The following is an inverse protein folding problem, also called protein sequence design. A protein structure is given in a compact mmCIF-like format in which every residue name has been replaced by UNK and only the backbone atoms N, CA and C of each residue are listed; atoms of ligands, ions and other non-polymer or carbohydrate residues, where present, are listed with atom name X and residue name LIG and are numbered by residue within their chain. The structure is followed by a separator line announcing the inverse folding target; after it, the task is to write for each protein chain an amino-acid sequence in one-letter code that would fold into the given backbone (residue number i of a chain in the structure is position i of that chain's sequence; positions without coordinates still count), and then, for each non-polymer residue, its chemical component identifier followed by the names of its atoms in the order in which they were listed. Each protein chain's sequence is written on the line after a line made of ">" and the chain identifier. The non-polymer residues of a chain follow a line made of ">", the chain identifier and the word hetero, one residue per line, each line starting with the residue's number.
data_IF_137235020333
#
_entry.id   IF_137235020333
#
_cell.length_a   1.000
_cell.length_b   1.000
_cell.length_c   1.000
_cell.angle_alpha   90.00
_cell.angle_beta   90.00
_cell.angle_gamma   90.00
#
_symmetry.space_group_name_H-M   'P 1'
#
loop_
_entity.id
_entity.type
_entity.pdbx_description
1 polymer ?
#
# COMPACT_ATOMS: atom_id res chain seq x y z
N UNK A 1 24.84 20.58 19.15
CA UNK A 1 24.52 20.92 17.71
C UNK A 1 25.22 20.48 16.82
N UNK A 2 25.29 19.65 15.03
CA UNK A 2 25.77 19.47 14.08
C UNK A 2 25.57 19.90 13.03
N UNK A 3 26.21 20.44 12.08
CA UNK A 3 25.69 20.91 10.75
C UNK A 3 25.00 19.92 10.07
N UNK A 4 23.98 19.88 8.97
CA UNK A 4 22.98 18.83 8.46
C UNK A 4 24.37 19.20 7.34
N UNK A 5 24.20 17.35 6.88
CA UNK A 5 25.34 17.11 5.88
C UNK A 5 24.57 17.38 4.33
N UNK A 6 25.84 18.00 3.87
CA UNK A 6 25.36 18.40 2.39
C UNK A 6 24.56 17.98 1.49
N UNK A 7 24.45 16.45 1.18
CA UNK A 7 23.81 15.40 0.57
C UNK A 7 22.32 15.23 0.91
N UNK A 8 22.17 15.73 2.16
CA UNK A 8 20.19 15.41 2.45
C UNK A 8 20.07 17.04 2.51
N UNK A 9 20.55 18.05 2.29
CA UNK A 9 20.51 19.25 2.17
C UNK A 9 19.39 19.91 0.93
N UNK A 10 18.37 19.11 0.57
CA UNK A 10 17.51 19.61 -0.61
C UNK A 10 16.07 19.04 -0.03
N UNK A 11 15.26 19.58 -0.73
CA UNK A 11 13.86 19.91 -0.70
C UNK A 11 13.12 17.99 -0.21
N UNK A 12 14.15 17.49 -1.23
CA UNK A 12 13.30 16.28 -1.24
C UNK A 12 13.73 15.13 -0.24
N UNK A 13 14.80 15.89 0.23
CA UNK A 13 15.53 15.06 1.23
C UNK A 13 14.47 15.73 3.02
N UNK A 14 14.59 16.71 3.04
CA UNK A 14 14.02 17.20 4.19
C UNK A 14 12.86 17.69 4.09
N UNK A 15 11.67 18.28 2.81
CA UNK A 15 10.66 18.52 2.75
C UNK A 15 9.45 17.27 2.12
N UNK A 16 10.41 16.46 1.91
CA UNK A 16 9.95 15.56 1.03
C UNK A 16 8.55 15.62 0.14
N UNK A 17 9.47 16.42 -1.27
CA UNK A 17 9.57 17.02 -2.59
C UNK A 17 10.36 15.73 -3.60
N UNK A 18 9.33 14.37 -2.94
CA UNK A 18 9.32 13.87 -4.08
C UNK A 18 8.20 12.36 -4.13
N UNK A 19 8.12 11.74 -5.32
CA UNK A 19 7.27 10.86 -5.63
C UNK A 19 8.05 9.60 -5.29
N UNK A 20 7.20 8.11 -4.95
CA UNK A 20 8.14 7.21 -5.04
C UNK A 20 7.05 5.72 -5.41
N UNK A 21 7.16 4.84 -5.42
CA UNK A 21 6.57 3.89 -5.96
C UNK A 21 7.89 2.41 -4.88
N UNK A 22 6.82 1.15 -4.71
CA UNK A 22 7.35 -0.01 -4.49
C UNK A 22 6.56 -1.09 -4.60
N UNK A 23 7.82 -1.57 -5.61
CA UNK A 23 7.56 -2.90 -6.36
C UNK A 23 7.87 -4.00 -6.11
N UNK A 24 7.66 -5.56 -5.96
CA UNK A 24 7.94 -6.53 -5.82
C UNK A 24 8.78 -7.15 -6.66
N UNK A 25 9.38 -7.71 -5.96
CA UNK A 25 10.73 -8.50 -7.37
C UNK A 25 10.54 -10.14 -7.27
N UNK A 26 10.63 -10.94 -8.12
CA UNK A 26 10.76 -12.33 -8.22
C UNK A 26 12.09 -12.59 -8.99
N UNK A 27 13.37 -12.81 -8.14
CA UNK A 27 14.52 -13.46 -8.98
C UNK A 27 15.23 -11.80 -10.10
N UNK A 28 14.89 -10.88 -9.11
CA UNK A 28 15.39 -9.58 -10.19
C UNK A 28 14.20 -9.01 -10.76
N UNK A 29 13.00 -9.67 -11.22
CA UNK A 29 12.20 -9.13 -12.05
C UNK A 29 11.19 -8.42 -11.54
N UNK A 30 10.82 -7.06 -11.74
CA UNK A 30 10.00 -6.14 -11.26
C UNK A 30 8.20 -6.51 -11.28
N UNK A 31 7.50 -7.04 -10.63
CA UNK A 31 6.02 -7.51 -10.71
C UNK A 31 5.08 -6.40 -11.08
N UNK A 32 4.59 -6.27 -12.04
CA UNK A 32 3.33 -5.09 -12.10
C UNK A 32 4.27 -3.69 -12.30
N UNK A 33 5.39 -3.67 -13.35
CA UNK A 33 6.19 -2.64 -13.52
C UNK A 33 5.56 -1.38 -14.27
N UNK A 34 4.69 -2.16 -15.39
CA UNK A 34 3.71 -1.03 -16.38
C UNK A 34 2.55 0.15 -14.96
N UNK A 35 2.36 -0.83 -14.45
CA UNK A 35 1.42 -0.04 -13.52
C UNK A 35 1.71 0.80 -12.36
N UNK A 36 2.94 0.27 -11.95
CA UNK A 36 3.75 0.91 -10.84
C UNK A 36 3.97 2.44 -11.76
N UNK A 37 4.78 2.01 -12.68
CA UNK A 37 5.37 3.27 -13.65
C UNK A 37 3.94 4.52 -13.82
N UNK A 38 2.80 3.81 -14.08
CA UNK A 38 1.93 5.23 -14.72
C UNK A 38 1.68 5.73 -13.18
N UNK A 39 1.33 5.08 -12.21
CA UNK A 39 0.92 5.29 -11.07
C UNK A 39 1.89 6.49 -10.31
N UNK A 40 3.09 6.29 -10.58
CA UNK A 40 4.38 7.20 -10.15
C UNK A 40 4.30 8.64 -11.24
N UNK A 41 4.45 8.27 -12.79
CA UNK A 41 4.02 9.23 -13.70
C UNK A 41 3.00 10.04 -12.92
N UNK A 42 1.82 9.91 -12.83
CA UNK A 42 0.87 10.48 -12.47
C UNK A 42 1.03 11.24 -11.13
N UNK A 43 2.00 10.85 -10.02
CA UNK A 43 2.12 11.93 -8.93
C UNK A 43 3.36 12.34 -9.51
N UNK A 44 4.12 12.29 -10.19
CA UNK A 44 5.24 13.25 -10.51
C UNK A 44 4.92 14.22 -11.21
N UNK A 45 4.15 14.18 -12.26
CA UNK A 45 2.92 15.25 -12.59
C UNK A 45 2.05 15.76 -11.50
N UNK A 46 2.10 15.35 -11.46
CA UNK A 46 0.83 16.39 -9.90
C UNK A 46 1.80 17.23 -8.85
N UNK A 47 3.29 17.08 -8.72
CA UNK A 47 4.37 17.98 -7.92
C UNK A 47 5.14 18.32 -8.77
N UNK A 48 5.28 18.21 -10.09
CA UNK A 48 5.94 19.18 -11.23
C UNK A 48 7.02 18.60 -10.56
N UNK A 49 7.54 17.18 -10.50
CA UNK A 49 8.65 16.53 -10.65
C UNK A 49 8.87 16.17 -12.19
N UNK A 50 10.39 15.86 -12.49
CA UNK A 50 10.42 14.96 -13.76
C UNK A 50 9.84 13.87 -13.71
N UNK A 51 9.87 13.37 -15.23
CA UNK A 51 9.05 12.01 -15.80
C UNK A 51 9.81 10.60 -14.84
N UNK A 52 9.57 10.18 -14.28
CA UNK A 52 10.74 9.06 -13.91
C UNK A 52 11.17 7.92 -15.10
N UNK A 53 12.41 7.59 -14.76
CA UNK A 53 12.76 6.99 -15.50
C UNK A 53 12.26 5.12 -15.90
N UNK A 54 11.83 5.11 -17.01
CA UNK A 54 11.13 3.75 -17.24
C UNK A 54 12.19 2.43 -17.10
N UNK A 55 13.03 2.66 -17.37
CA UNK A 55 14.10 1.44 -17.64
C UNK A 55 14.42 1.27 -15.89
N UNK A 56 14.11 -0.02 -15.37
CA UNK A 56 14.93 -0.42 -14.18
C UNK A 56 16.29 -0.99 -14.02
N UNK A 57 17.21 -1.09 -12.71
CA UNK A 57 17.98 -1.54 -13.19
C UNK A 57 17.91 -2.97 -12.81
N UNK A 58 19.49 -3.53 -13.58
CA UNK A 58 19.34 -5.01 -13.67
C UNK A 58 19.17 -5.86 -12.15
N UNK A 59 18.63 -6.38 -11.37
CA UNK A 59 18.84 -6.66 -10.14
C UNK A 59 19.09 -8.26 -10.48
N UNK A 60 20.50 -8.45 -9.88
CA UNK A 60 21.06 -10.17 -9.82
C UNK A 60 21.02 -10.62 -8.78
N UNK A 61 19.45 -10.87 -8.09
CA UNK A 61 18.76 -11.44 -7.19
C UNK A 61 18.15 -12.84 -7.09
N UNK A 62 18.23 -13.47 -5.88
CA UNK A 62 17.54 -14.73 -5.78
C UNK A 62 16.15 -14.59 -5.19
N UNK A 63 15.25 -14.85 -5.07
CA UNK A 63 13.98 -14.54 -4.06
C UNK A 63 12.98 -13.69 -4.22
N UNK A 64 12.16 -13.75 -2.90
CA UNK A 64 11.62 -12.39 -3.15
C UNK A 64 12.39 -10.80 -2.84
N UNK A 65 11.94 -9.36 -3.34
CA UNK A 65 12.43 -8.38 -3.19
C UNK A 65 11.53 -7.35 -3.52
N UNK A 66 11.83 -6.13 -2.64
CA UNK A 66 11.28 -4.52 -2.83
C UNK A 66 12.47 -3.56 -3.52
N UNK A 67 11.66 -3.49 -4.65
CA UNK A 67 12.19 -2.66 -5.42
C UNK A 67 11.58 -0.97 -5.37
N UNK A 68 12.63 -0.18 -4.58
CA UNK A 68 11.86 1.29 -4.33
C UNK A 68 12.39 2.36 -5.49
N UNK A 69 11.72 2.82 -6.30
CA UNK A 69 11.64 4.12 -7.37
C UNK A 69 11.20 5.08 -6.43
N UNK A 70 12.38 5.99 -6.25
CA UNK A 70 12.06 7.64 -5.99
C UNK A 70 12.50 8.39 -7.02
N UNK A 71 11.59 9.91 -7.27
CA UNK A 71 11.97 10.46 -7.74
C UNK A 71 11.73 11.64 -7.06
N UNK A 72 12.86 12.64 -7.73
CA UNK A 72 13.08 14.16 -6.89
C UNK A 72 13.20 14.82 -8.09
N UNK A 73 13.17 16.20 -8.00
CA UNK A 73 14.12 17.31 -9.04
C UNK A 73 15.21 17.19 -9.41
N UNK A 74 16.54 16.59 -8.63
CA UNK A 74 17.62 15.77 -9.33
C UNK A 74 17.31 14.22 -9.83
N UNK A 75 16.23 13.53 -10.25
CA UNK A 75 16.48 12.61 -10.97
C UNK A 75 15.39 11.76 -10.72
N UNK A 76 15.80 10.08 -10.97
CA UNK A 76 14.99 8.98 -10.21
C UNK A 76 16.25 7.81 -9.67
N UNK A 77 15.78 7.66 -8.69
CA UNK A 77 16.72 6.70 -7.35
C UNK A 77 16.18 5.65 -7.67
N UNK A 78 17.11 3.92 -7.12
CA UNK A 78 16.48 3.46 -6.58
C UNK A 78 17.31 2.69 -5.71
N UNK A 79 16.94 2.08 -4.71
CA UNK A 79 16.88 1.04 -3.49
C UNK A 79 16.18 -0.24 -3.82
N UNK A 80 17.09 -1.14 -3.38
CA UNK A 80 16.63 -2.92 -3.65
C UNK A 80 16.62 -3.00 -2.05
N UNK A 81 16.00 -4.06 -1.47
CA UNK A 81 16.11 -5.16 0.01
C UNK A 81 15.72 -6.20 -0.41
N UNK A 82 16.08 -7.45 0.18
CA UNK A 82 15.64 -9.21 1.00
C UNK A 82 14.26 -8.64 1.31
N UNK A 83 12.99 -9.41 0.89
CA UNK A 83 11.57 -9.07 1.29
C UNK A 83 11.87 -11.00 1.77
N UNK A 84 11.82 -10.76 3.24
CA UNK A 84 11.62 -11.71 3.97
C UNK A 84 10.07 -11.61 4.45
N UNK A 85 8.87 -12.03 3.58
CA UNK A 85 7.72 -12.17 4.48
C UNK A 85 7.40 -13.43 5.73
N UNK A 86 7.21 -13.00 6.46
CA UNK A 86 7.05 -13.78 8.07
C UNK A 86 6.21 -14.79 7.45
N UNK A 87 5.55 -15.92 8.30
CA UNK A 87 4.84 -16.85 8.52
C UNK A 87 3.38 -16.56 7.66
N UNK A 88 3.09 -16.86 6.40
CA UNK A 88 1.51 -16.69 5.99
C UNK A 88 0.52 -16.75 7.17
N UNK A 89 -0.12 -15.95 7.80
CA UNK A 89 -1.47 -16.51 8.31
C UNK A 89 -2.00 -17.57 8.13
N UNK A 90 -2.81 -18.61 8.45
CA UNK A 90 -3.87 -18.97 8.02
C UNK A 90 -5.35 -18.52 8.56
N UNK A 91 -5.78 -18.08 9.44
CA UNK A 91 -6.79 -17.52 9.27
C UNK A 91 -6.50 -16.12 8.88
N UNK A 92 -5.81 -15.61 8.75
CA UNK A 92 -6.07 -13.96 8.03
C UNK A 92 -5.76 -12.95 9.14
N UNK A 93 -5.11 -11.60 8.98
CA UNK A 93 -5.02 -10.55 9.51
C UNK A 93 -5.93 -9.90 10.67
N UNK A 94 -5.16 -8.96 11.50
CA UNK A 94 -5.96 -8.33 12.28
C UNK A 94 -5.91 -6.87 12.00
N UNK A 95 -6.45 -5.90 11.54
CA UNK A 95 -6.56 -4.34 11.39
C UNK A 95 -7.38 -3.89 12.10
N UNK A 96 -6.43 -2.39 12.72
CA UNK A 96 -6.78 -1.32 13.65
C UNK A 96 -6.67 -0.21 12.61
N UNK A 97 -8.30 0.23 12.78
CA UNK A 97 -8.78 1.51 12.72
C UNK A 97 -8.08 2.61 13.61
N UNK A 98 -6.92 3.75 12.73
CA UNK A 98 -6.30 4.69 14.09
C UNK A 98 -7.11 5.69 13.70
N UNK A 99 -6.58 6.81 14.29
CA UNK A 99 -7.22 8.44 14.74
C UNK A 99 -6.37 9.10 13.74
N UNK A 100 -5.31 8.40 13.08
CA UNK A 100 -4.43 9.22 12.03
C UNK A 100 -5.29 9.16 10.69
N UNK A 101 -5.42 10.10 10.33
CA UNK A 101 -5.86 10.65 9.01
C UNK A 101 -5.08 11.17 7.49
N UNK A 102 -5.57 10.80 6.75
CA UNK A 102 -4.72 11.04 5.39
C UNK A 102 -4.98 13.02 5.09
N UNK A 103 -4.19 12.91 4.29
CA UNK A 103 -4.33 15.03 4.29
C UNK A 103 -4.69 15.10 2.36
N UNK A 104 -5.92 15.87 2.80
CA UNK A 104 -6.70 15.93 1.51
C UNK A 104 -6.17 15.90 0.39
N UNK A 105 -5.23 16.53 0.59
CA UNK A 105 -4.39 16.77 -0.96
C UNK A 105 -3.38 15.96 -1.64
N UNK A 106 -3.18 15.26 -0.80
CA UNK A 106 -1.69 13.93 -0.83
C UNK A 106 -2.25 13.03 -0.79
N UNK A 107 -3.87 12.37 -0.28
CA UNK A 107 -3.65 11.07 -0.61
C UNK A 107 -4.37 10.18 -1.51
N UNK A 108 -4.21 11.39 -2.95
CA UNK A 108 -4.35 10.41 -4.02
C UNK A 108 -2.71 10.03 -4.33
N UNK A 109 -2.11 10.51 -3.87
CA UNK A 109 -0.55 10.41 -4.47
C UNK A 109 0.85 10.29 -3.76
N UNK A 110 1.39 8.95 -4.49
CA UNK A 110 2.32 8.27 -3.51
C UNK A 110 3.80 9.41 -3.36
N UNK A 111 3.51 10.31 -2.54
CA UNK A 111 4.74 11.18 -2.46
C UNK A 111 5.74 10.78 -1.11
N UNK A 112 6.72 11.58 -0.79
CA UNK A 112 8.07 11.60 0.04
C UNK A 112 7.17 11.95 1.94
N UNK A 113 5.69 12.31 1.70
CA UNK A 113 5.03 13.22 3.14
C UNK A 113 4.45 11.88 3.18
N UNK A 114 5.13 10.76 3.71
CA UNK A 114 4.63 9.61 4.20
C UNK A 114 4.39 9.32 5.86
N UNK A 115 4.89 10.14 6.28
CA UNK A 115 4.47 10.28 7.78
C UNK A 115 3.21 10.11 8.49
N UNK A 116 2.09 10.48 8.00
CA UNK A 116 0.81 10.18 8.09
C UNK A 116 0.85 8.40 8.33
N UNK A 117 1.15 7.69 7.04
CA UNK A 117 0.86 6.31 7.14
C UNK A 117 2.60 6.14 8.30
N UNK A 118 3.25 6.55 8.42
CA UNK A 118 4.24 5.80 9.22
C UNK A 118 3.62 5.85 10.67
N UNK A 119 2.93 6.61 11.35
CA UNK A 119 2.48 6.59 12.25
C UNK A 119 1.28 5.87 12.34
N UNK A 120 0.08 5.65 11.22
CA UNK A 120 -1.15 4.76 11.52
C UNK A 120 -0.21 3.32 11.57
N UNK A 121 0.43 3.29 10.58
CA UNK A 121 1.43 1.49 10.94
C UNK A 121 1.96 1.64 12.34
N UNK A 122 2.39 2.54 13.12
CA UNK A 122 2.91 2.96 14.76
C UNK A 122 1.76 2.76 15.84
N UNK A 123 0.62 3.33 15.56
CA UNK A 123 -0.65 3.01 16.15
C UNK A 123 -1.02 1.83 16.35
N UNK A 124 -0.92 1.28 14.98
CA UNK A 124 -1.81 -0.26 15.03
C UNK A 124 -0.88 -1.39 15.12
N UNK A 125 0.24 -0.92 16.24
CA UNK A 125 0.90 -1.98 17.23
C UNK A 125 -0.14 -3.29 17.77
N UNK A 126 0.76 -4.28 17.33
CA UNK A 126 0.13 -5.65 17.42
C UNK A 126 -0.89 -6.27 16.76
N UNK A 127 -1.43 -5.17 15.60
CA UNK A 127 -2.32 -5.54 14.20
C UNK A 127 -1.07 -5.43 12.80
N UNK A 128 -1.92 -5.96 11.91
CA UNK A 128 -1.03 -6.13 10.49
C UNK A 128 -0.79 -5.17 10.06
N UNK A 129 -2.04 -4.14 10.23
CA UNK A 129 -2.61 -2.97 9.35
C UNK A 129 -2.73 -1.97 10.00
N UNK A 130 -2.92 -0.48 10.64
CA UNK A 130 -3.23 0.94 11.07
C UNK A 130 -4.26 1.44 9.43
N UNK A 131 -5.22 1.31 9.38
CA UNK A 131 -6.22 2.04 8.21
C UNK A 131 -6.36 3.44 8.69
N UNK A 132 -6.23 4.40 7.85
CA UNK A 132 -6.06 5.64 7.86
C UNK A 132 -7.51 6.56 7.27
N UNK A 133 -8.59 7.33 7.92
CA UNK A 133 -9.01 7.64 7.75
C UNK A 133 -9.07 9.16 7.38
N UNK A 134 -10.40 9.99 6.45
CA UNK A 134 -10.28 11.38 6.18
C UNK A 134 -10.54 12.16 7.54
N UNK A 135 -11.07 13.48 7.31
CA UNK A 135 -11.46 14.45 8.27
C UNK A 135 -12.93 14.20 8.43
N UNK A 136 -13.42 13.79 7.47
CA UNK A 136 -15.06 13.66 7.58
C UNK A 136 -15.65 12.33 8.20
N UNK A 137 -14.59 11.35 8.24
CA UNK A 137 -15.25 10.04 8.94
C UNK A 137 -15.31 8.69 8.34
N UNK A 138 -14.77 9.01 6.61
CA UNK A 138 -14.28 7.85 5.91
C UNK A 138 -13.40 7.46 6.35
N UNK A 139 -13.25 5.62 5.79
CA UNK A 139 -11.91 5.10 5.72
C UNK A 139 -11.51 5.09 4.34
N UNK A 140 -10.09 5.31 4.30
CA UNK A 140 -9.69 5.81 2.93
C UNK A 140 -8.73 5.20 3.06
N UNK A 141 -7.65 4.69 3.47
CA UNK A 141 -6.16 3.99 3.37
C UNK A 141 -5.76 2.91 4.24
N UNK A 142 -4.37 2.02 3.79
CA UNK A 142 -3.43 1.24 5.28
C UNK A 142 -2.19 2.29 5.36
N UNK A 143 -1.83 1.84 6.12
CA UNK A 143 -0.42 2.05 6.59
C UNK A 143 0.51 1.68 5.36
N UNK A 144 0.34 0.78 4.92
CA UNK A 144 1.64 0.05 3.65
C UNK A 144 0.60 -0.71 3.04
N UNK A 145 -0.70 -1.21 2.95
CA UNK A 145 -1.55 -1.70 1.93
C UNK A 145 -2.77 -0.97 1.91
N UNK A 146 -3.62 -1.03 0.68
CA UNK A 146 -4.99 -0.67 0.81
C UNK A 146 -6.09 -1.34 0.78
N UNK A 147 -7.01 -1.09 1.45
CA UNK A 147 -8.34 -1.76 2.14
C UNK A 147 -8.71 -1.86 0.76
N UNK A 148 -9.79 -3.16 1.15
CA UNK A 148 -10.96 -3.65 0.00
C UNK A 148 -12.05 -4.38 0.61
N UNK A 149 -13.19 -3.91 0.72
CA UNK A 149 -14.28 -4.09 1.66
C UNK A 149 -15.07 -4.94 1.09
N UNK A 150 -16.10 -5.47 1.50
CA UNK A 150 -17.31 -6.38 1.03
C UNK A 150 -18.13 -6.13 1.76
N UNK A 151 -19.31 -5.18 1.55
CA UNK A 151 -20.93 -4.50 1.71
C UNK A 151 -22.06 -4.99 1.19
N UNK A 152 -22.83 -5.67 1.53
CA UNK A 152 -23.78 -5.96 1.07
C UNK A 152 -23.65 -7.48 -0.32
N UNK A 153 -22.91 -7.96 0.03
CA UNK A 153 -22.28 -8.85 -0.97
C UNK A 153 -21.96 -8.25 -2.48
N UNK A 154 -21.35 -6.90 -2.34
CA UNK A 154 -20.70 -6.37 -3.44
C UNK A 154 -19.42 -5.61 -2.92
N UNK A 155 -18.41 -6.03 -3.80
CA UNK A 155 -17.06 -5.51 -3.36
C UNK A 155 -16.69 -3.64 -3.70
N UNK A 156 -16.61 -3.55 -2.51
CA UNK A 156 -16.49 -1.81 -1.66
C UNK A 156 -14.99 -1.67 -2.16
N UNK A 157 -14.61 -0.14 -2.92
CA UNK A 157 -13.21 0.39 -2.73
C UNK A 157 -13.55 1.63 -2.18
N UNK A 158 -13.04 1.48 -0.99
CA UNK A 158 -13.30 3.09 -0.58
C UNK A 158 -12.62 4.13 -0.86
N UNK A 159 -13.28 4.94 -1.37
CA UNK A 159 -12.47 5.97 -1.94
C UNK A 159 -11.67 7.24 -1.65
N UNK A 160 -11.01 8.26 -2.32
CA UNK A 160 -9.94 9.36 -1.41
C UNK A 160 -8.54 8.53 -1.33
N UNK A 161 -7.90 7.44 -1.28
CA UNK A 161 -7.01 6.75 -0.76
C UNK A 161 -5.93 6.66 -1.92
N UNK A 162 -4.71 6.14 -1.90
CA UNK A 162 -4.20 5.73 -2.97
C UNK A 162 -4.61 4.68 -3.91
N UNK A 163 -4.31 4.86 -5.23
CA UNK A 163 -4.67 4.16 -6.55
C UNK A 163 -3.65 3.01 -6.23
N UNK A 164 -4.52 1.64 -5.27
CA UNK A 164 -3.14 0.78 -4.94
C UNK A 164 -3.27 -0.10 -5.87
N UNK A 165 -1.98 -0.57 -6.93
CA UNK A 165 -1.70 -1.47 -8.05
C UNK A 165 -1.90 -2.86 -7.82
N UNK A 166 -1.66 -3.57 -6.44
CA UNK A 166 -2.01 -4.49 -5.81
C UNK A 166 -3.72 -4.36 -6.04
N UNK A 167 -4.42 -3.75 -5.44
CA UNK A 167 -5.75 -3.91 -5.75
C UNK A 167 -6.12 -4.32 -6.62
N UNK A 168 -5.83 -3.07 -7.61
CA UNK A 168 -6.27 -3.12 -8.86
C UNK A 168 -5.98 -4.16 -10.16
N UNK A 169 -4.82 -5.28 -9.53
CA UNK A 169 -4.26 -6.24 -10.24
C UNK A 169 -5.50 -6.73 -10.02
N UNK A 170 -5.67 -7.35 -8.23
CA UNK A 170 -7.19 -8.05 -7.93
C UNK A 170 -8.00 -8.10 -8.87
N UNK A 171 -8.65 -7.01 -8.60
CA UNK A 171 -10.56 -6.52 -8.96
C UNK A 171 -10.07 -6.35 -10.69
N UNK A 172 -9.02 -7.00 -11.19
CA UNK A 172 -9.41 -6.82 -12.65
C UNK A 172 -10.45 -8.03 -13.26
N UNK A 173 -11.10 -7.53 -14.11
CA UNK A 173 -12.36 -8.56 -14.70
C UNK A 173 -13.06 -8.94 -13.23
N UNK A 174 -13.53 -7.94 -12.44
CA UNK A 174 -14.39 -8.26 -11.16
C UNK A 174 -15.22 -7.03 -11.12
N UNK A 175 -16.49 -7.31 -10.44
CA UNK A 175 -17.42 -6.27 -10.51
C UNK A 175 -17.48 -5.59 -9.13
N UNK A 176 -16.86 -4.29 -8.96
CA UNK A 176 -16.78 -3.36 -7.45
C UNK A 176 -17.43 -2.26 -7.96
N UNK A 177 -18.04 -1.35 -6.63
CA UNK A 177 -17.90 0.28 -6.88
C UNK A 177 -16.86 0.91 -5.95
N UNK A 178 -16.47 2.17 -6.19
CA UNK A 178 -15.51 2.71 -6.04
C UNK A 178 -16.32 4.09 -4.76
N UNK A 179 -16.44 3.80 -3.56
CA UNK A 179 -17.45 5.13 -3.17
C UNK A 179 -16.82 5.65 -1.50
N UNK A 180 -17.41 6.16 -0.27
CA UNK A 180 -16.60 6.78 0.59
C UNK A 180 -17.41 5.56 1.37
N UNK A 181 -16.66 5.05 2.26
CA UNK A 181 -17.14 4.37 3.25
C UNK A 181 -17.15 5.13 4.27
N UNK A 182 -18.21 5.01 5.17
CA UNK A 182 -17.85 6.05 6.59
C UNK A 182 -17.57 4.77 8.23
N UNK A 183 -16.96 4.97 8.71
CA UNK A 183 -16.66 4.32 10.10
C UNK A 183 -17.74 3.32 10.76
N UNK A 184 -18.79 3.58 10.60
CA UNK A 184 -19.99 3.51 11.00
C UNK A 184 -20.08 2.33 10.08
N UNK A 185 -19.95 2.11 9.06
CA UNK A 185 -20.52 1.05 7.83
C UNK A 185 -19.19 -0.34 8.51
N UNK A 186 -18.44 0.15 9.28
CA UNK A 186 -17.15 -1.06 9.08
C UNK A 186 -17.60 -2.05 10.29
N UNK A 187 -18.57 -2.03 11.05
CA UNK A 187 -19.53 -3.15 11.31
C UNK A 187 -20.29 -4.19 10.77
N UNK A 188 -20.59 -3.37 9.75
CA UNK A 188 -21.62 -4.58 8.79
C UNK A 188 -20.91 -4.98 7.58
N UNK A 189 -19.77 -4.76 7.59
CA UNK A 189 -18.46 -5.57 6.72
C UNK A 189 -18.63 -6.82 6.98
N UNK A 190 -18.86 -7.83 5.52
CA UNK A 190 -18.73 -8.97 5.43
C UNK A 190 -17.78 -9.96 5.86
N UNK A 191 -16.86 -9.44 4.64
CA UNK A 191 -15.77 -9.77 4.37
C UNK A 191 -14.45 -8.75 4.21
N UNK A 192 -13.24 -8.56 4.71
CA UNK A 192 -12.72 -7.07 3.85
C UNK A 192 -10.68 -8.34 3.77
N UNK A 193 -10.32 -7.21 3.01
CA UNK A 193 -8.87 -7.72 2.12
C UNK A 193 -7.75 -6.63 2.47
N UNK A 194 -6.74 -6.38 2.47
CA UNK A 194 -5.82 -5.61 2.58
C UNK A 194 -4.66 -6.06 1.52
N UNK A 195 -4.60 -5.22 0.58
CA UNK A 195 -3.95 -5.91 -0.70
C UNK A 195 -2.45 -4.44 -1.02
N UNK A 196 -1.61 -5.44 -1.22
CA UNK A 196 -0.10 -4.26 -0.94
C UNK A 196 1.11 -5.29 -2.01
N UNK A 197 1.59 -4.60 -2.46
CA UNK A 197 2.92 -5.07 -3.29
C UNK A 197 3.51 -6.29 -2.57
N UNK A 198 3.90 -5.75 -1.41
CA UNK A 198 4.21 -6.61 -0.52
C UNK A 198 4.28 -7.78 -0.06
N UNK A 199 2.35 -7.70 0.23
CA UNK A 199 2.27 -8.96 0.72
C UNK A 199 0.89 -9.29 -0.11
N UNK A 200 0.90 -9.41 -1.53
CA UNK A 200 -0.11 -9.46 -2.09
C UNK A 200 -1.46 -8.64 -1.40
N UNK A 201 -2.73 -10.10 -1.55
CA UNK A 201 -4.13 -10.01 -0.98
C UNK A 201 -4.29 -10.67 -0.07
N UNK A 202 -4.70 -10.18 1.14
CA UNK A 202 -4.46 -10.91 2.55
C UNK A 202 -5.50 -10.20 3.23
N UNK A 203 -6.53 -11.84 3.08
CA UNK A 203 -7.88 -11.65 4.04
C UNK A 203 -8.00 -10.93 5.31
N UNK A 204 -8.47 -10.42 5.49
CA UNK A 204 -8.67 -9.61 7.45
C UNK A 204 -10.01 -10.58 8.33
N UNK A 205 -9.21 -11.08 8.78
CA UNK A 205 -10.32 -11.51 9.42
C UNK A 205 -10.61 -11.19 11.36
N UNK A 206 -10.60 -9.70 11.67
CA UNK A 206 -10.59 -8.64 12.49
C UNK A 206 -10.39 -7.36 12.19
N UNK A 207 -11.25 -6.64 12.41
CA UNK A 207 -11.29 -4.55 12.13
C UNK A 207 -11.71 -4.84 13.59
N UNK A 208 -10.84 -3.86 14.03
CA UNK A 208 -10.91 -2.94 15.75
C UNK A 208 -10.72 -1.45 15.71
N UNK A 209 -11.78 -1.19 15.97
CA UNK A 209 -11.56 0.86 16.45
C UNK A 209 -12.29 1.09 17.73
N UNK A 210 -12.44 2.18 17.91
CA UNK A 210 -12.50 2.92 19.20
C UNK A 210 -13.65 1.99 20.13
N UNK A 211 -13.64 1.47 20.68
CA UNK A 211 -14.63 0.40 21.56
C UNK A 211 -15.60 -0.49 20.78
N UNK A 212 -15.30 -0.81 19.86
CA UNK A 212 -15.78 -1.89 18.70
C UNK A 212 -14.46 -2.49 18.15
N UNK A 213 -14.93 -3.78 18.09
CA UNK A 213 -14.86 -4.96 17.22
C UNK A 213 -15.39 -5.54 15.92
N UNK A 214 -15.24 -6.38 15.25
CA UNK A 214 -15.72 -7.16 14.26
C UNK A 214 -14.76 -8.23 13.73
N UNK A 215 -15.15 -9.68 14.08
CA UNK A 215 -14.62 -10.46 13.46
C UNK A 215 -15.52 -11.06 12.20
N UNK A 216 -14.63 -11.76 11.18
CA UNK A 216 -14.57 -11.55 9.64
C UNK A 216 -14.37 -13.26 9.33
N UNK A 217 -15.01 -13.80 8.46
CA UNK A 217 -14.17 -14.73 7.82
C UNK A 217 -13.19 -14.71 6.54
N UNK A 218 -12.48 -14.98 7.13
CA UNK A 218 -11.13 -15.05 6.59
C UNK A 218 -11.08 -15.68 5.48
N UNK A 219 -11.27 -15.98 4.16
CA UNK A 219 -10.61 -16.48 3.18
C UNK A 219 -9.76 -15.99 2.27
N UNK A 220 -8.74 -16.76 2.25
CA UNK A 220 -7.77 -16.46 1.14
C UNK A 220 -8.38 -16.18 -0.57
N UNK A 221 -8.01 -15.33 -1.59
CA UNK A 221 -8.42 -15.56 -2.65
C UNK A 221 -7.42 -16.46 -3.42
N UNK A 222 -8.29 -17.10 -4.61
CA UNK A 222 -7.90 -18.21 -4.99
C UNK A 222 -7.35 -17.31 -6.32
N UNK A 223 -5.61 -17.22 -6.30
CA UNK A 223 -5.06 -16.43 -7.35
C UNK A 223 -4.12 -16.83 -7.44
N UNK A 224 -3.33 -16.95 -8.66
CA UNK A 224 -1.68 -17.89 -9.44
C UNK A 224 -0.99 -16.50 -9.59
N UNK A 225 -1.32 -15.40 -9.61
CA UNK A 225 -0.21 -14.02 -10.13
C UNK A 225 0.54 -13.79 -9.19
N UNK A 226 1.51 -13.97 -8.98
CA UNK A 226 2.92 -13.91 -8.08
C UNK A 226 2.55 -12.60 -7.49
N UNK A 227 2.07 -11.63 -8.03
CA UNK A 227 2.15 -9.64 -7.60
C UNK A 227 0.81 -10.00 -6.20
N UNK A 228 -0.08 -11.16 -6.44
CA UNK A 228 -1.26 -11.52 -6.25
C UNK A 228 -1.13 -12.34 -4.77
N UNK A 229 -0.36 -13.34 -4.72
CA UNK A 229 0.19 -13.88 -3.33
C UNK A 229 1.12 -13.44 -2.67
N UNK A 230 0.66 -14.27 -1.30
CA UNK A 230 1.94 -13.73 -0.57
C UNK A 230 3.29 -14.50 -0.78
N UNK A 231 3.81 -13.95 -0.34
CA UNK A 231 5.59 -14.31 -0.72
C UNK A 231 6.07 -15.47 -0.01
N UNK A 232 5.55 -16.06 -0.31
CA UNK A 232 5.87 -17.33 1.35
C UNK A 232 6.53 -19.11 0.26
N UNK A 233 7.02 -19.52 0.44
CA UNK A 233 7.62 -20.63 -0.32
C UNK A 233 6.97 -21.50 -0.78
N UNK A 234 5.64 -21.59 -0.46
CA UNK A 234 4.62 -21.75 -1.74
C UNK A 234 4.47 -21.01 -2.80
N UNK A 235 5.06 -20.25 -2.47
CA UNK A 235 4.35 -19.36 -3.69
C UNK A 235 5.52 -19.27 -4.91
N UNK A 236 7.17 -19.82 -4.96
CA UNK A 236 8.05 -20.05 -5.94
C UNK A 236 7.48 -21.39 -6.97
N UNK A 237 7.87 -21.31 -7.73
CA UNK A 237 7.87 -21.95 -8.76
C UNK A 237 8.11 -23.11 -8.83
#
# INVERSE_FOLDING_TARGET
>A
MRPLPPEVNAPAWLLGESAFTTVRTWNGAALLWPQHLARLRGTCAWLGLPDPEEKLPRLETAGWGLLRVTVTPDGTFWSWRPLAPGPRSEGGVAVRLTDVQVHLQLAAHKTGNYLPYLLAGRGAAGAFEGWLTDGTGHIVDGSRTSPLLELDGGLVVPSGGLPGVTRAAFLAGQTFETRPVTVAELPSVTRAWVCGSGVGVVPVRQIVGEGWEVNLPAEWPTVTDRALVWPGAQARP
#
